data_IF_002803911534
#
_entry.id   IF_002803911534
#
_cell.length_a   1.000
_cell.length_b   1.000
_cell.length_c   1.000
_cell.angle_alpha   90.00
_cell.angle_beta   90.00
_cell.angle_gamma   90.00
#
_symmetry.space_group_name_H-M   'P 1'
#
loop_
_entity.id
_entity.type
_entity.pdbx_description
1 polymer ?
#
# COMPACT_ATOMS: atom_id res chain seq x y z
N UNK A 1 9.80 -10.76 -7.60
CA UNK A 1 10.45 -10.91 -8.68
C UNK A 1 11.70 -10.63 -7.78
N UNK A 2 12.94 -12.04 -8.54
CA UNK A 2 14.18 -11.64 -8.66
C UNK A 2 14.95 -11.25 -9.69
N UNK A 3 15.95 -9.79 -9.81
CA UNK A 3 16.41 -9.04 -10.50
C UNK A 3 15.24 -8.62 -11.57
N UNK A 4 14.01 -8.64 -11.53
CA UNK A 4 12.78 -8.63 -12.66
C UNK A 4 12.32 -9.60 -12.70
N UNK A 5 12.60 -10.71 -13.10
CA UNK A 5 12.24 -12.22 -13.55
C UNK A 5 11.04 -12.34 -12.35
N UNK A 6 10.12 -13.53 -12.97
CA UNK A 6 9.13 -14.01 -12.10
C UNK A 6 10.10 -15.35 -11.58
N UNK A 7 10.02 -15.23 -9.98
CA UNK A 7 10.71 -16.28 -9.46
C UNK A 7 9.76 -17.50 -9.13
N UNK A 8 10.79 -18.56 -8.91
CA UNK A 8 9.72 -19.70 -8.18
C UNK A 8 10.33 -19.79 -6.73
N UNK A 9 9.72 -20.82 -5.94
CA UNK A 9 10.01 -20.41 -4.33
C UNK A 9 11.60 -20.87 -4.09
N UNK A 10 12.01 -22.38 -5.24
CA UNK A 10 13.40 -22.45 -5.30
C UNK A 10 14.70 -21.76 -5.73
N UNK A 11 14.18 -20.91 -6.19
CA UNK A 11 14.86 -19.95 -6.50
C UNK A 11 16.26 -19.14 -5.40
N UNK A 12 17.38 -19.22 -6.16
CA UNK A 12 18.62 -19.47 -5.14
C UNK A 12 18.74 -17.50 -5.27
N UNK A 13 19.10 -17.13 -3.79
CA UNK A 13 19.28 -16.13 -4.27
C UNK A 13 20.96 -15.47 -3.75
N UNK A 14 21.47 -14.29 -3.85
CA UNK A 14 23.15 -14.14 -3.87
C UNK A 14 22.59 -12.83 -3.29
N UNK A 15 23.98 -11.82 -2.83
CA UNK A 15 24.23 -10.87 -2.78
C UNK A 15 24.59 -10.17 -3.93
N UNK A 16 23.71 -8.63 -4.05
CA UNK A 16 23.49 -8.05 -4.79
C UNK A 16 22.41 -8.08 -5.43
N UNK A 17 21.42 -9.31 -5.60
CA UNK A 17 20.26 -9.37 -6.28
C UNK A 17 18.75 -8.03 -5.29
N UNK A 18 18.37 -7.92 -6.79
CA UNK A 18 17.43 -7.04 -6.29
C UNK A 18 15.88 -7.99 -6.17
N UNK A 19 14.99 -8.06 -5.06
CA UNK A 19 14.07 -8.22 -4.99
C UNK A 19 12.77 -7.72 -4.63
N UNK A 20 11.57 -7.90 -5.73
CA UNK A 20 10.56 -7.41 -5.60
C UNK A 20 9.35 -8.04 -5.34
N UNK A 21 9.08 -7.60 -3.92
CA UNK A 21 7.49 -8.93 -3.38
C UNK A 21 6.40 -7.53 -2.72
N UNK A 22 5.44 -7.97 -3.43
CA UNK A 22 4.17 -7.31 -3.03
C UNK A 22 3.46 -7.53 -1.36
N UNK A 23 3.81 -7.29 -0.37
CA UNK A 23 3.37 -7.48 0.62
C UNK A 23 2.12 -6.52 1.33
N UNK A 24 1.12 -7.71 1.30
CA UNK A 24 -0.80 -6.80 1.32
C UNK A 24 -0.65 -5.76 0.58
N UNK A 25 -0.95 -4.82 1.26
CA UNK A 25 -0.85 -3.48 0.03
C UNK A 25 0.13 -2.47 -0.31
N UNK A 26 1.52 -2.88 -0.19
CA UNK A 26 2.61 -2.34 0.32
C UNK A 26 3.76 -3.17 -0.93
N UNK A 27 4.36 -2.54 -1.86
CA UNK A 27 5.14 -2.82 -2.46
C UNK A 27 6.52 -2.50 -1.72
N UNK A 28 7.52 -3.42 -1.73
CA UNK A 28 8.89 -3.82 -0.96
C UNK A 28 9.40 -3.83 -2.27
N UNK A 29 10.84 -3.14 -2.78
CA UNK A 29 11.73 -3.14 -3.11
C UNK A 29 13.13 -3.49 -2.35
N UNK A 30 14.04 -4.57 -2.45
CA UNK A 30 14.95 -4.29 -1.55
C UNK A 30 16.34 -4.86 -2.35
N UNK A 31 17.31 -4.78 -1.98
CA UNK A 31 18.84 -5.03 -2.15
C UNK A 31 19.46 -6.16 -1.25
N UNK A 32 20.14 -7.25 -1.66
CA UNK A 32 20.15 -8.41 -0.80
C UNK A 32 21.49 -7.93 -0.52
N UNK A 33 22.04 -7.72 0.86
CA UNK A 33 23.46 -7.15 1.47
C UNK A 33 24.33 -8.21 2.06
N UNK A 34 23.28 -9.32 2.58
CA UNK A 34 23.78 -10.77 3.15
C UNK A 34 22.21 -11.96 3.01
N UNK A 35 23.10 -12.99 2.68
CA UNK A 35 22.26 -14.42 3.02
C UNK A 35 22.04 -14.86 3.93
N UNK A 36 21.21 -15.51 4.33
CA UNK A 36 21.13 -16.40 5.93
C UNK A 36 20.17 -16.87 6.07
N UNK A 37 20.57 -18.41 6.43
CA UNK A 37 20.24 -19.87 6.35
C UNK A 37 19.20 -20.04 7.12
N UNK A 38 19.39 -19.17 8.10
CA UNK A 38 18.24 -19.12 9.80
C UNK A 38 16.99 -17.80 9.55
N UNK A 39 15.98 -18.22 9.96
CA UNK A 39 15.06 -16.60 10.72
C UNK A 39 15.66 -15.85 11.78
N UNK A 40 16.30 -15.05 11.75
CA UNK A 40 16.65 -14.12 13.00
C UNK A 40 15.65 -13.09 13.63
N UNK A 41 16.12 -12.28 14.62
CA UNK A 41 15.44 -11.06 15.01
C UNK A 41 15.15 -9.93 13.79
N UNK A 42 14.42 -9.26 14.49
CA UNK A 42 14.27 -7.86 13.29
C UNK A 42 15.34 -7.00 13.37
N UNK A 43 16.15 -6.68 14.56
CA UNK A 43 17.54 -5.76 14.24
C UNK A 43 18.47 -6.20 12.94
N UNK A 44 18.56 -7.84 13.42
CA UNK A 44 19.52 -8.08 12.50
C UNK A 44 19.18 -8.31 11.17
N UNK A 45 17.75 -8.51 10.57
CA UNK A 45 17.05 -8.65 9.34
C UNK A 45 17.42 -7.51 9.01
N UNK A 46 17.31 -6.92 9.30
CA UNK A 46 17.09 -4.86 8.99
C UNK A 46 18.50 -5.10 7.83
N UNK A 47 19.47 -5.65 8.50
CA UNK A 47 20.92 -5.44 8.18
C UNK A 47 21.49 -6.41 6.72
N UNK A 48 20.40 -7.15 6.46
CA UNK A 48 20.76 -8.31 5.26
C UNK A 48 20.06 -7.37 4.48
N UNK A 49 19.39 -7.05 4.27
CA UNK A 49 19.31 -5.91 2.44
C UNK A 49 19.10 -4.84 3.00
N UNK A 50 19.17 -3.36 1.58
CA UNK A 50 18.96 -2.00 1.87
C UNK A 50 17.38 -2.08 0.84
N UNK A 51 16.89 -1.15 1.82
CA UNK A 51 15.37 -1.01 1.31
C UNK A 51 15.13 -0.08 -0.29
N UNK A 52 14.84 0.26 -1.12
CA UNK A 52 14.37 0.89 -2.13
C UNK A 52 12.91 1.20 -2.02
N UNK A 53 12.13 0.73 -1.34
CA UNK A 53 10.87 0.66 -1.27
C UNK A 53 10.02 1.86 -1.62
N UNK A 54 9.23 2.22 -2.46
CA UNK A 54 8.56 3.59 -2.58
C UNK A 54 8.01 4.13 -0.85
N UNK A 55 8.21 5.47 -0.70
CA UNK A 55 7.46 6.27 0.41
C UNK A 55 5.99 5.69 0.43
N UNK A 56 5.52 5.11 1.46
CA UNK A 56 4.06 5.09 1.67
C UNK A 56 3.67 6.40 1.54
N UNK A 57 2.66 6.22 0.76
CA UNK A 57 1.77 8.10 0.36
C UNK A 57 0.45 7.74 1.07
N UNK A 58 1.08 8.17 2.60
CA UNK A 58 -0.11 8.09 3.07
C UNK A 58 -1.94 9.23 3.14
N UNK A 59 -2.46 7.82 2.93
CA UNK A 59 -3.42 7.72 1.60
C UNK A 59 -4.22 9.71 1.73
N UNK A 60 -4.41 10.70 0.70
CA UNK A 60 -5.36 11.40 0.84
C UNK A 60 -6.30 11.17 1.22
N UNK A 61 -6.83 11.92 2.57
CA UNK A 61 -8.38 12.21 3.36
C UNK A 61 -9.44 11.52 2.02
N UNK A 62 -10.37 10.88 2.45
CA UNK A 62 -11.38 11.24 0.97
C UNK A 62 -11.95 12.35 0.98
N UNK A 63 -11.47 12.84 -0.24
CA UNK A 63 -12.16 13.94 -0.62
C UNK A 63 -13.25 14.10 -0.72
N UNK A 64 -14.32 13.34 -0.88
CA UNK A 64 -15.66 13.14 -0.39
C UNK A 64 -16.15 12.74 0.74
N UNK A 65 -15.85 14.03 1.67
CA UNK A 65 -16.51 13.86 3.16
C UNK A 65 -17.86 14.51 3.02
N UNK A 66 -19.07 13.75 3.44
CA UNK A 66 -20.19 13.89 3.66
C UNK A 66 -20.26 14.62 4.64
N UNK A 67 -21.01 15.73 4.37
CA UNK A 67 -21.04 16.48 6.11
C UNK A 67 -22.05 15.72 7.33
N UNK A 68 -21.27 15.13 8.46
CA UNK A 68 -21.98 14.57 9.49
C UNK A 68 -23.94 15.37 9.57
N UNK A 69 -24.79 14.64 9.56
CA UNK A 69 -25.93 15.01 9.27
C UNK A 69 -26.60 15.09 7.73
N UNK A 70 -25.71 14.83 6.85
CA UNK A 70 -26.58 14.48 5.64
C UNK A 70 -27.02 13.20 4.96
N UNK A 71 -27.58 12.99 6.06
CA UNK A 71 -28.76 11.55 5.90
C UNK A 71 -29.36 11.95 4.67
N UNK A 72 -31.20 10.78 5.08
CA UNK A 72 -32.03 11.16 4.51
C UNK A 72 -32.66 12.61 4.70
N UNK A 73 -32.76 13.13 3.53
CA UNK A 73 -33.21 14.48 3.41
C UNK A 73 -34.84 14.58 4.02
N UNK A 74 -34.53 15.78 5.27
CA UNK A 74 -35.89 16.53 5.91
C UNK A 74 -36.89 16.69 5.01
N UNK A 75 -38.09 16.98 5.52
CA UNK A 75 -39.10 17.43 4.60
C UNK A 75 -38.88 18.77 4.02
N UNK A 76 -37.95 19.55 4.68
CA UNK A 76 -37.59 20.62 4.23
C UNK A 76 -36.64 20.72 2.69
N UNK A 77 -35.46 19.90 3.13
CA UNK A 77 -34.42 19.85 2.03
C UNK A 77 -35.09 19.61 0.77
N UNK A 78 -36.47 18.51 0.76
CA UNK A 78 -37.28 17.54 -0.61
C UNK A 78 -37.55 18.84 -0.67
N UNK A 79 -38.55 19.49 -0.15
CA UNK A 79 -39.41 20.38 -0.69
C UNK A 79 -38.50 21.66 -1.48
N UNK A 80 -37.28 22.14 -0.55
CA UNK A 80 -36.25 23.21 -1.69
C UNK A 80 -35.45 22.58 -2.55
N UNK A 81 -35.59 21.03 -2.63
CA UNK A 81 -34.82 20.33 -4.22
C UNK A 81 -36.34 20.74 -5.11
N UNK A 82 -37.35 20.41 -4.62
CA UNK A 82 -38.31 20.08 -5.47
C UNK A 82 -38.67 21.34 -6.29
N UNK A 83 -38.05 22.44 -4.99
CA UNK A 83 -38.70 24.25 -5.60
C UNK A 83 -37.55 24.25 -7.26
N UNK A 84 -36.00 23.80 -6.61
CA UNK A 84 -34.85 24.02 -7.54
C UNK A 84 -34.91 23.39 -8.80
N UNK A 85 -35.48 22.19 -8.82
CA UNK A 85 -35.32 21.08 -9.39
C UNK A 85 -36.92 21.28 -10.66
N UNK A 86 -37.50 22.78 -10.25
CA UNK A 86 -38.49 23.05 -11.27
C UNK A 86 -39.30 21.99 -11.89
N UNK A 87 -40.13 21.34 -11.52
CA UNK A 87 -41.39 20.78 -12.30
C UNK A 87 -40.86 20.04 -13.35
#
# INVERSE_FOLDING_TARGET
MVNGARAKAATAVKVGDRIEARIAKRERIVEVVQVINKRVGAPIAVTCFVDHSPLVVVGAEPLLRRDRGAGRPTKRDRRQIERLQGG
#
